data_IF_629220481013
#
_entry.id   IF_629220481013
#
_cell.length_a   1.000
_cell.length_b   1.000
_cell.length_c   1.000
_cell.angle_alpha   90.00
_cell.angle_beta   90.00
_cell.angle_gamma   90.00
#
_symmetry.space_group_name_H-M   'P 1'
#
loop_
_entity.id
_entity.type
_entity.pdbx_description
1 polymer ?
#
# COMPACT_ATOMS: atom_id res chain seq x y z
N UNK A 1 17.72 18.06 0.19
CA UNK A 1 17.59 19.52 1.00
C UNK A 1 16.40 20.43 1.30
N UNK A 2 16.01 20.50 2.36
CA UNK A 2 14.96 22.22 2.55
C UNK A 2 13.20 21.06 2.67
N UNK A 3 13.64 19.85 4.19
CA UNK A 3 12.32 19.61 4.53
C UNK A 3 12.42 20.44 6.05
N UNK A 4 13.48 20.00 6.32
CA UNK A 4 14.04 21.10 7.80
C UNK A 4 13.22 22.68 7.46
N UNK A 5 13.11 23.61 6.64
CA UNK A 5 12.97 24.63 6.63
C UNK A 5 11.40 25.04 6.16
N UNK A 6 10.26 24.03 6.07
CA UNK A 6 9.08 24.06 5.87
C UNK A 6 8.13 24.06 7.38
N UNK A 7 8.91 23.04 8.31
CA UNK A 7 8.65 23.11 9.87
C UNK A 7 9.12 24.33 10.47
N UNK A 8 9.98 24.61 10.79
CA UNK A 8 10.83 26.16 11.13
C UNK A 8 9.99 27.32 10.71
N UNK A 9 9.21 27.36 9.30
CA UNK A 9 8.54 28.80 8.86
C UNK A 9 6.88 28.31 9.62
N UNK A 10 6.90 27.49 9.88
CA UNK A 10 5.44 27.54 10.68
C UNK A 10 5.11 27.78 11.64
N UNK A 11 6.22 27.46 12.74
CA UNK A 11 6.89 27.79 13.95
C UNK A 11 6.80 29.35 14.28
N UNK A 12 7.63 29.83 13.38
CA UNK A 12 7.84 31.20 12.97
C UNK A 12 6.82 32.37 12.86
N UNK A 13 5.77 31.62 12.17
CA UNK A 13 4.22 32.50 12.00
C UNK A 13 3.33 32.51 13.12
N UNK A 14 3.42 31.26 13.94
CA UNK A 14 2.42 31.21 14.71
C UNK A 14 2.94 32.17 15.86
N UNK A 15 4.26 33.15 15.97
CA UNK A 15 4.51 33.91 17.19
C UNK A 15 4.23 35.43 17.01
N UNK A 16 3.40 35.73 15.91
CA UNK A 16 3.17 37.06 15.59
C UNK A 16 1.55 37.37 15.34
N UNK A 17 1.07 36.25 15.75
CA UNK A 17 -0.43 36.38 16.12
C UNK A 17 -0.75 36.99 17.38
N UNK A 18 -0.90 37.86 17.99
CA UNK A 18 -1.60 38.61 19.07
C UNK A 18 -2.94 37.28 19.49
N UNK A 19 -2.64 37.22 21.12
CA UNK A 19 -3.70 37.47 21.86
C UNK A 19 -5.39 36.85 20.71
N UNK A 20 -5.35 35.92 20.76
CA UNK A 20 -6.96 35.32 20.22
C UNK A 20 -7.00 33.96 21.32
N UNK A 21 -8.09 34.59 22.57
CA UNK A 21 -8.51 33.07 23.04
C UNK A 21 -8.82 32.24 22.17
N UNK A 22 -8.58 31.43 21.97
CA UNK A 22 -9.07 30.34 20.80
C UNK A 22 -7.96 28.65 21.82
N UNK A 23 -8.72 27.95 21.72
CA UNK A 23 -8.85 27.34 22.99
C UNK A 23 -8.13 26.10 21.63
N UNK A 24 -6.80 25.89 21.95
CA UNK A 24 -5.82 24.98 21.66
C UNK A 24 -6.47 23.90 21.75
N UNK A 25 -7.23 23.22 20.60
CA UNK A 25 -7.52 21.60 20.95
C UNK A 25 -6.47 21.02 21.27
N UNK A 26 -5.87 20.36 22.38
CA UNK A 26 -5.31 19.61 22.83
C UNK A 26 -6.08 18.38 21.76
N UNK A 27 -4.79 18.07 20.88
CA UNK A 27 -4.73 16.52 19.98
C UNK A 27 -4.56 16.08 20.98
N UNK A 28 -5.44 15.03 21.79
CA UNK A 28 -5.52 14.14 22.61
C UNK A 28 -4.43 13.34 22.22
N UNK A 29 -3.47 12.63 23.05
CA UNK A 29 -2.50 11.82 22.81
C UNK A 29 -3.41 10.22 22.32
N UNK A 30 -4.58 10.23 22.96
CA UNK A 30 -5.22 9.12 22.77
C UNK A 30 -5.89 8.78 21.14
N UNK A 31 -5.82 10.31 20.49
CA UNK A 31 -6.27 10.53 19.08
C UNK A 31 -5.23 9.85 18.22
N UNK A 32 -3.86 10.50 18.32
CA UNK A 32 -2.80 10.10 17.97
C UNK A 32 -1.78 8.48 17.78
N UNK A 33 -2.45 8.21 19.27
CA UNK A 33 -2.78 6.48 19.32
C UNK A 33 -3.13 5.81 18.97
N UNK A 34 -4.74 6.47 18.85
CA UNK A 34 -5.74 5.77 17.89
C UNK A 34 -5.33 5.53 16.87
N UNK A 35 -5.24 6.42 16.33
CA UNK A 35 -4.92 6.18 14.57
C UNK A 35 -3.28 6.13 14.81
N UNK A 36 -2.39 5.99 15.40
CA UNK A 36 -1.19 4.92 14.90
C UNK A 36 -2.12 3.35 15.61
N UNK A 37 -2.63 2.50 16.25
CA UNK A 37 -2.95 1.48 16.60
C UNK A 37 -3.97 1.42 14.94
N UNK A 38 -4.55 1.91 14.76
CA UNK A 38 -5.48 1.78 13.34
C UNK A 38 -5.28 1.44 12.31
N UNK A 39 -4.08 2.05 11.97
CA UNK A 39 -3.52 1.72 10.65
C UNK A 39 -2.48 0.24 10.83
N UNK A 40 -2.07 -0.09 11.97
CA UNK A 40 -1.49 -1.37 12.05
C UNK A 40 -2.36 -2.25 12.27
N UNK A 41 -3.86 -2.33 12.44
CA UNK A 41 -4.80 -3.47 12.53
C UNK A 41 -5.49 -3.72 10.86
N UNK A 42 -5.51 -2.23 10.40
CA UNK A 42 -6.04 -2.39 9.11
C UNK A 42 -4.81 -2.84 8.38
N UNK A 43 -3.86 -2.85 8.68
CA UNK A 43 -2.27 -3.35 7.79
C UNK A 43 -2.53 -4.82 7.89
N UNK A 44 -2.80 -5.31 9.13
CA UNK A 44 -2.65 -6.66 9.47
C UNK A 44 -4.32 -7.12 8.91
N UNK A 45 -5.22 -6.46 8.73
CA UNK A 45 -6.35 -7.26 8.09
C UNK A 45 -5.93 -7.15 6.87
N UNK A 46 -5.19 -6.69 6.07
CA UNK A 46 -4.83 -6.75 4.68
C UNK A 46 -3.99 -7.72 4.37
N UNK A 47 -2.72 -8.08 5.38
CA UNK A 47 -2.28 -8.99 5.43
C UNK A 47 -3.00 -10.27 5.24
N UNK A 48 -3.84 -10.76 6.35
CA UNK A 48 -4.95 -11.86 6.28
C UNK A 48 -5.27 -11.92 5.25
N UNK A 49 -5.89 -11.13 4.40
CA UNK A 49 -6.66 -11.36 3.09
C UNK A 49 -5.79 -11.92 2.06
N UNK A 50 -4.85 -11.16 2.10
CA UNK A 50 -4.07 -11.50 1.14
C UNK A 50 -3.36 -12.58 0.49
N UNK A 51 -3.13 -13.48 2.27
CA UNK A 51 -2.12 -14.78 2.50
C UNK A 51 -3.81 -15.51 1.92
N UNK A 52 -5.42 -15.33 2.58
CA UNK A 52 -6.47 -15.79 1.56
C UNK A 52 -6.34 -15.94 0.58
N UNK A 53 -6.24 -14.61 -0.41
CA UNK A 53 -6.21 -14.52 -1.76
C UNK A 53 -5.45 -15.55 -2.75
N UNK A 54 -4.42 -15.77 -1.83
CA UNK A 54 -2.94 -16.56 -2.75
C UNK A 54 -3.28 -17.93 -2.30
N UNK A 55 -3.78 -18.55 -1.55
CA UNK A 55 -4.74 -20.33 -1.61
C UNK A 55 -5.73 -20.20 -2.05
N UNK A 56 -6.58 -19.10 -2.12
CA UNK A 56 -8.05 -19.43 -3.05
C UNK A 56 -7.62 -19.18 -4.47
N UNK A 57 -6.42 -18.46 -4.83
CA UNK A 57 -6.02 -18.09 -6.11
C UNK A 57 -5.61 -19.36 -6.49
N UNK A 58 -4.59 -20.14 -5.50
CA UNK A 58 -3.77 -21.51 -6.34
C UNK A 58 -5.28 -22.38 -6.16
N UNK A 59 -6.07 -22.47 -5.76
CA UNK A 59 -6.97 -23.72 -6.17
C UNK A 59 -7.83 -23.35 -7.48
N UNK A 60 -8.44 -21.42 -7.45
CA UNK A 60 -9.26 -21.58 -8.12
C UNK A 60 -8.55 -21.40 -10.06
N UNK A 61 -7.05 -21.46 -9.96
CA UNK A 61 -6.33 -21.45 -11.15
C UNK A 61 -6.31 -23.06 -11.72
N UNK A 62 -6.27 -24.12 -10.98
CA UNK A 62 -6.53 -25.40 -11.17
C UNK A 62 -7.62 -25.68 -12.58
N UNK A 63 -7.07 -25.77 -13.42
CA UNK A 63 -7.22 -26.37 -15.25
C UNK A 63 -8.17 -24.67 -16.30
N UNK A 64 -7.80 -23.24 -15.59
CA UNK A 64 -8.47 -22.30 -15.67
C UNK A 64 -6.77 -21.06 -16.40
N UNK A 65 -7.09 -20.85 -17.59
CA UNK A 65 -5.63 -20.01 -17.79
C UNK A 65 -5.54 -19.07 -17.11
N UNK A 66 -4.32 -18.58 -16.75
CA UNK A 66 -3.95 -17.75 -15.64
C UNK A 66 -4.26 -16.32 -16.09
N UNK A 67 -4.97 -16.48 -17.22
CA UNK A 67 -4.95 -14.93 -17.86
C UNK A 67 -6.91 -14.68 -17.50
N UNK A 68 -7.44 -15.44 -17.71
CA UNK A 68 -8.71 -15.48 -17.45
C UNK A 68 -9.01 -15.54 -16.32
N UNK A 69 -8.45 -16.36 -14.97
CA UNK A 69 -8.08 -16.22 -13.89
C UNK A 69 -8.32 -15.07 -13.34
N UNK A 70 -6.95 -14.33 -13.90
CA UNK A 70 -7.32 -12.84 -13.48
C UNK A 70 -7.89 -11.30 -13.59
N UNK A 71 -8.51 -12.15 -14.96
CA UNK A 71 -9.74 -11.25 -15.57
C UNK A 71 -11.17 -11.28 -14.75
N UNK A 72 -11.49 -12.71 -14.38
CA UNK A 72 -12.45 -12.93 -13.81
C UNK A 72 -12.25 -12.36 -12.05
N UNK A 73 -11.18 -12.10 -12.03
CA UNK A 73 -11.08 -11.85 -10.34
C UNK A 73 -11.20 -10.32 -10.31
N UNK A 74 -10.58 -9.69 -11.36
CA UNK A 74 -10.14 -8.39 -11.53
C UNK A 74 -11.92 -7.57 -11.58
N UNK A 75 -12.85 -7.98 -12.40
CA UNK A 75 -14.06 -7.76 -12.19
C UNK A 75 -14.51 -7.75 -11.47
N UNK A 76 -14.68 -8.94 -10.22
CA UNK A 76 -15.15 -8.96 -8.69
C UNK A 76 -15.06 -7.94 -7.93
N UNK A 77 -12.75 -7.64 -7.66
CA UNK A 77 -12.78 -6.35 -7.36
C UNK A 77 -13.11 -4.99 -7.53
N UNK A 78 -12.92 -4.91 -9.35
CA UNK A 78 -14.02 -3.73 -9.28
C UNK A 78 -15.14 -3.29 -8.94
N UNK A 79 -15.77 -4.44 -9.08
CA UNK A 79 -17.54 -4.31 -8.76
C UNK A 79 -17.36 -4.47 -7.14
N UNK A 80 -16.89 -4.98 -6.34
CA UNK A 80 -16.50 -4.29 -4.78
C UNK A 80 -16.04 -3.32 -4.67
N UNK A 81 -15.03 -2.79 -5.12
CA UNK A 81 -14.79 -1.18 -5.23
C UNK A 81 -15.70 0.36 -5.19
N UNK A 82 -16.04 -0.47 -6.40
CA UNK A 82 -17.25 0.56 -6.48
C UNK A 82 -18.53 0.09 -6.21
N UNK A 83 -18.91 -0.63 -5.38
CA UNK A 83 -20.00 -0.68 -4.46
C UNK A 83 -19.59 -0.08 -3.37
N UNK A 84 -18.10 0.00 -2.47
CA UNK A 84 -17.60 0.74 -1.64
C UNK A 84 -17.61 2.52 -2.07
N UNK A 85 -17.82 2.97 -3.18
CA UNK A 85 -17.63 4.27 -3.43
C UNK A 85 -18.88 4.89 -3.32
N UNK A 86 -20.11 3.97 -3.96
CA UNK A 86 -21.43 3.99 -3.87
C UNK A 86 -22.27 3.99 -2.44
N UNK A 87 -22.09 3.15 -1.65
CA UNK A 87 -21.91 3.09 -0.11
C UNK A 87 -21.67 4.48 0.89
N UNK A 88 -20.35 4.86 0.60
CA UNK A 88 -20.06 5.68 1.08
C UNK A 88 -19.78 7.23 0.41
N UNK A 89 -21.06 7.44 -0.67
CA UNK A 89 -21.49 8.19 -1.30
C UNK A 89 -20.23 9.50 -1.78
N UNK A 90 -18.90 8.66 -2.38
CA UNK A 90 -17.49 9.26 -3.01
C UNK A 90 -17.68 9.50 -4.42
N UNK A 91 -18.74 9.16 -5.23
CA UNK A 91 -18.73 9.49 -6.31
C UNK A 91 -18.56 10.81 -7.04
N UNK A 92 -19.00 11.75 -6.06
CA UNK A 92 -18.50 13.46 -6.34
C UNK A 92 -17.85 13.80 -6.51
N UNK A 93 -16.51 12.93 -5.94
CA UNK A 93 -15.34 13.32 -5.53
C UNK A 93 -14.24 12.85 -7.11
N UNK A 94 -15.10 12.59 -7.93
CA UNK A 94 -14.44 12.19 -9.09
C UNK A 94 -14.24 13.61 -10.39
N UNK A 95 -14.91 14.11 -9.67
CA UNK A 95 -14.65 15.72 -10.58
C UNK A 95 -13.40 16.21 -9.87
N UNK A 96 -13.28 16.17 -8.60
CA UNK A 96 -12.25 16.99 -8.05
C UNK A 96 -10.92 16.47 -8.32
N UNK A 97 -11.02 15.37 -8.82
CA UNK A 97 -9.26 14.56 -8.82
C UNK A 97 -8.67 15.53 -10.18
N UNK A 98 -7.07 15.66 -9.62
CA UNK A 98 -6.67 16.70 -10.19
C UNK A 98 -5.92 15.39 -11.47
N UNK A 99 -5.66 16.51 -12.65
CA UNK A 99 -4.90 15.32 -13.58
C UNK A 99 -3.54 14.89 -13.32
N UNK A 100 -2.75 15.42 -12.40
CA UNK A 100 -1.76 14.56 -12.12
C UNK A 100 -2.06 13.25 -11.30
N UNK A 101 -3.09 13.21 -10.69
CA UNK A 101 -4.07 12.13 -9.54
C UNK A 101 -4.49 11.15 -10.48
N UNK A 102 -4.76 11.62 -11.73
CA UNK A 102 -5.16 10.69 -12.50
C UNK A 102 -4.19 9.69 -13.31
N UNK A 103 -3.36 10.43 -13.81
CA UNK A 103 -2.25 9.44 -14.18
C UNK A 103 -1.16 9.06 -13.54
N UNK A 104 -1.15 9.44 -12.02
CA UNK A 104 -0.73 8.53 -11.51
C UNK A 104 -1.70 7.35 -10.91
N UNK A 105 -2.78 7.28 -10.97
CA UNK A 105 -3.69 6.24 -10.35
C UNK A 105 -3.79 4.95 -11.92
N UNK A 106 -3.71 6.15 -12.82
CA UNK A 106 -3.89 4.75 -14.12
C UNK A 106 -2.25 4.32 -14.23
N UNK A 107 -1.60 4.55 -13.71
CA UNK A 107 0.12 4.10 -13.83
C UNK A 107 0.19 2.93 -13.03
N UNK A 108 -0.39 3.46 -11.76
CA UNK A 108 -0.30 2.55 -10.77
C UNK A 108 -1.56 1.40 -10.88
N UNK A 109 -2.61 1.04 -11.40
CA UNK A 109 -3.61 0.61 -12.05
C UNK A 109 -2.58 -0.77 -12.97
N UNK A 110 -1.98 -0.04 -13.86
CA UNK A 110 -1.54 -0.66 -15.24
C UNK A 110 -0.53 -1.83 -14.76
N UNK A 111 0.44 -0.96 -13.39
CA UNK A 111 1.57 -1.75 -12.51
C UNK A 111 1.17 -3.07 -11.76
N UNK A 112 -0.01 -2.48 -11.32
CA UNK A 112 -1.02 -3.53 -10.45
C UNK A 112 -1.47 -4.91 -11.38
N UNK A 113 -2.14 -4.65 -12.59
CA UNK A 113 -2.58 -5.55 -13.67
C UNK A 113 -1.33 -6.40 -14.04
N UNK A 114 -0.28 -5.89 -14.68
CA UNK A 114 0.97 -6.19 -15.16
C UNK A 114 1.50 -7.69 -14.23
N UNK A 115 1.37 -6.85 -12.63
CA UNK A 115 2.04 -7.60 -11.10
C UNK A 115 1.17 -9.15 -10.90
N UNK A 116 -0.26 -8.81 -11.08
CA UNK A 116 -1.35 -9.38 -11.34
C UNK A 116 -0.93 -10.89 -12.01
N UNK A 117 -0.83 -10.21 -13.49
CA UNK A 117 -0.50 -11.26 -14.57
C UNK A 117 0.76 -12.30 -14.46
N UNK A 118 1.56 -11.84 -13.92
CA UNK A 118 2.67 -12.23 -13.38
C UNK A 118 2.56 -13.34 -12.38
N UNK A 119 2.07 -12.66 -11.28
CA UNK A 119 1.76 -13.60 -10.26
C UNK A 119 0.82 -14.86 -10.19
N UNK A 120 -0.68 -14.68 -11.01
CA UNK A 120 -1.07 -15.81 -11.27
C UNK A 120 -0.34 -16.95 -12.46
N UNK A 121 0.62 -16.32 -13.26
CA UNK A 121 1.29 -16.99 -13.98
C UNK A 121 1.95 -17.95 -13.18
N UNK A 122 2.88 -17.57 -12.11
CA UNK A 122 3.86 -17.66 -11.23
C UNK A 122 3.20 -18.94 -10.46
N UNK A 123 1.96 -18.61 -10.05
CA UNK A 123 1.01 -19.35 -9.42
C UNK A 123 0.78 -21.17 -9.98
N UNK A 124 0.58 -20.80 -11.24
CA UNK A 124 0.00 -21.97 -12.23
C UNK A 124 1.15 -22.57 -12.35
N UNK A 125 2.12 -22.22 -12.29
CA UNK A 125 3.32 -22.92 -12.40
C UNK A 125 4.15 -23.60 -11.39
N UNK A 126 4.25 -22.72 -10.10
CA UNK A 126 4.93 -23.01 -9.35
C UNK A 126 3.89 -23.76 -7.88
N UNK A 127 4.73 -23.58 -6.67
CA UNK A 127 4.13 -24.14 -5.79
C UNK A 127 3.48 -22.65 -4.80
N UNK A 128 2.40 -22.30 -4.19
CA UNK A 128 2.21 -21.08 -3.59
C UNK A 128 3.20 -20.63 -2.56
N UNK A 129 3.74 -21.77 -1.36
CA UNK A 129 4.50 -21.82 -0.61
C UNK A 129 6.20 -21.08 -1.04
N UNK A 130 6.21 -21.03 -2.55
CA UNK A 130 7.64 -20.95 -2.99
C UNK A 130 7.40 -19.69 -4.21
N UNK A 131 6.48 -19.27 -4.85
CA UNK A 131 5.53 -17.91 -5.30
C UNK A 131 5.36 -16.99 -4.15
N UNK A 132 4.59 -17.21 -3.21
CA UNK A 132 4.35 -15.73 -2.30
C UNK A 132 5.47 -15.23 -1.85
N UNK A 133 6.39 -16.14 -1.66
CA UNK A 133 7.43 -15.47 -0.32
C UNK A 133 8.12 -14.07 -1.75
N UNK A 134 8.48 -14.90 -2.94
CA UNK A 134 8.99 -14.32 -3.67
C UNK A 134 8.63 -13.06 -4.02
N UNK A 135 6.94 -13.00 -4.19
CA UNK A 135 5.83 -11.95 -4.34
C UNK A 135 6.50 -10.59 -3.24
N UNK A 136 6.92 -11.08 -1.85
CA UNK A 136 7.34 -10.78 -1.09
C UNK A 136 8.36 -9.67 -0.75
N UNK A 137 9.30 -9.99 -1.71
CA UNK A 137 10.30 -8.89 -2.47
C UNK A 137 9.99 -7.88 -2.48
N UNK A 138 8.95 -7.51 -3.02
CA UNK A 138 8.50 -6.15 -3.25
C UNK A 138 7.79 -5.32 -2.07
N UNK A 139 8.36 -5.95 -0.93
CA UNK A 139 8.85 -4.94 -0.15
C UNK A 139 9.76 -4.48 0.30
N UNK A 140 10.77 -5.01 -0.25
CA UNK A 140 11.96 -4.71 -0.31
C UNK A 140 12.83 -3.56 -1.43
N UNK A 141 12.10 -3.51 -2.63
CA UNK A 141 12.19 -2.99 -3.84
C UNK A 141 11.30 -1.84 -3.60
N UNK A 142 10.01 -1.92 -2.71
CA UNK A 142 9.24 -0.66 -2.57
C UNK A 142 9.68 0.76 -1.82
N UNK A 143 10.67 -0.61 -0.26
CA UNK A 143 11.87 0.72 0.43
C UNK A 143 13.26 1.07 -0.08
N UNK A 144 13.64 0.35 -0.96
CA UNK A 144 14.54 1.16 -2.19
C UNK A 144 14.12 2.35 -3.07
N UNK A 145 12.79 2.02 -3.72
CA UNK A 145 12.03 3.45 -4.27
C UNK A 145 11.34 4.17 -3.77
N UNK A 146 11.06 4.20 -2.21
CA UNK A 146 10.88 5.38 -1.30
C UNK A 146 11.40 6.15 -1.43
N UNK A 147 12.92 5.41 -0.37
CA UNK A 147 14.02 6.18 -0.60
C UNK A 147 15.00 6.84 -1.76
N UNK A 148 14.64 6.89 -2.90
CA UNK A 148 15.00 6.85 -4.33
C UNK A 148 13.67 8.39 -4.59
N UNK A 149 12.88 7.90 -4.64
CA UNK A 149 11.49 9.20 -5.48
C UNK A 149 10.80 9.70 -4.33
N UNK A 150 10.64 9.17 -3.05
CA UNK A 150 9.74 10.09 -2.21
C UNK A 150 10.69 10.63 -0.82
N UNK A 151 12.25 10.38 -1.05
CA UNK A 151 13.48 11.30 -0.23
C UNK A 151 13.11 10.70 1.39
N UNK A 152 12.42 9.35 1.01
CA UNK A 152 12.29 8.65 2.73
C UNK A 152 13.54 8.45 3.25
N UNK A 153 13.50 8.74 4.85
CA UNK A 153 14.79 8.09 5.46
C UNK A 153 14.64 6.47 5.56
N UNK A 154 16.17 6.48 5.16
CA UNK A 154 16.65 4.73 5.07
C UNK A 154 17.35 4.73 6.40
N UNK A 155 16.30 4.02 7.20
CA UNK A 155 16.82 3.77 8.59
C UNK A 155 17.78 2.75 8.73
N UNK A 156 18.72 2.47 9.83
CA UNK A 156 19.46 0.96 9.84
C UNK A 156 18.42 -0.40 10.31
N UNK A 157 17.13 -0.02 11.30
CA UNK A 157 16.29 -0.68 11.25
C UNK A 157 15.38 -1.10 10.17
N UNK A 158 15.35 -0.04 9.08
CA UNK A 158 14.50 -0.64 7.65
C UNK A 158 15.43 -1.78 6.62
N UNK A 159 16.91 -1.32 7.08
CA UNK A 159 18.18 -1.70 5.77
C UNK A 159 18.43 -3.81 6.72
N UNK A 160 18.19 -3.78 8.12
CA UNK A 160 18.15 -4.83 8.68
C UNK A 160 17.14 -5.53 8.39
N UNK A 161 15.63 -5.22 8.58
CA UNK A 161 14.31 -5.24 7.65
C UNK A 161 14.07 -6.26 6.50
N UNK A 162 14.91 -4.96 5.49
CA UNK A 162 14.75 -5.89 4.11
C UNK A 162 16.10 -7.01 3.92
N UNK A 163 17.12 -6.98 4.51
CA UNK A 163 17.41 -8.46 4.77
C UNK A 163 17.75 -9.59 5.16
N UNK A 164 16.77 -9.53 6.34
CA UNK A 164 15.78 -10.57 6.80
C UNK A 164 14.98 -11.12 6.17
N UNK A 165 14.22 -10.00 5.46
CA UNK A 165 12.52 -10.66 4.15
C UNK A 165 13.68 -11.21 3.41
N UNK A 166 14.77 -10.71 2.45
CA UNK A 166 15.44 -11.40 1.35
C UNK A 166 16.06 -12.33 1.96
N UNK A 167 16.98 -12.97 3.14
CA UNK A 167 17.63 -13.76 3.22
C UNK A 167 16.33 -15.11 3.88
N UNK A 168 15.37 -14.64 3.98
CA UNK A 168 13.97 -15.59 4.56
C UNK A 168 13.14 -15.99 3.72
N UNK A 169 13.16 -14.91 2.63
CA UNK A 169 13.00 -15.39 0.95
C UNK A 169 13.26 -16.61 0.31
N UNK A 170 15.11 -16.28 0.12
CA UNK A 170 15.62 -17.24 -0.37
C UNK A 170 15.71 -18.60 0.18
N UNK A 171 15.56 -18.46 1.64
CA UNK A 171 15.73 -20.04 2.58
C UNK A 171 14.34 -20.29 1.98
N UNK A 172 13.20 -19.87 2.31
CA UNK A 172 11.93 -20.54 1.59
C UNK A 172 11.92 -21.19 0.20
N UNK A 173 12.72 -20.96 -0.47
CA UNK A 173 12.81 -21.31 -1.85
C UNK A 173 13.57 -22.15 -2.64
N UNK A 174 15.18 -22.09 -1.66
CA UNK A 174 15.79 -23.42 -2.48
C UNK A 174 15.72 -24.69 -1.00
#
# INVERSE_FOLDING_TARGET
MKVKGFVRSRMRESRTYGSVRGGYRKVSVYSIVGGIVMWIWLALGSAFFAALTSILAKVGIEGVGSNLATAIRTMVVVIMAWGMVFITHQQGGIRSISQKSWIFLILSGLATGASWLCYYKALQMGDASKVVPIDKLSVVITLVLAFIFLHEDFTAKSMVGCILIGAGTLLMVL
#
